data_IF_496609984174
#
_entry.id   IF_496609984174
#
_cell.length_a   1.000
_cell.length_b   1.000
_cell.length_c   1.000
_cell.angle_alpha   90.00
_cell.angle_beta   90.00
_cell.angle_gamma   90.00
#
_symmetry.space_group_name_H-M   'P 1'
#
loop_
_entity.id
_entity.type
_entity.pdbx_description
1 polymer ?
#
# COMPACT_ATOMS: atom_id res chain seq x y z
N UNK A 1 5.37 6.81 12.01
CA UNK A 1 6.37 5.52 11.32
C UNK A 1 6.20 4.23 10.25
N UNK A 2 6.87 3.51 9.41
CA UNK A 2 6.43 2.95 8.24
C UNK A 2 5.70 2.40 8.15
N UNK A 3 5.23 1.79 6.78
CA UNK A 3 4.91 0.53 6.23
C UNK A 3 5.87 -0.43 6.25
N UNK A 4 7.47 0.53 5.80
CA UNK A 4 8.63 -0.35 5.25
C UNK A 4 9.41 0.04 6.32
N UNK A 5 10.63 -1.21 6.52
CA UNK A 5 11.65 -0.51 7.46
C UNK A 5 12.98 0.19 6.07
N UNK A 6 14.11 0.58 6.00
CA UNK A 6 15.11 0.34 4.98
C UNK A 6 15.86 -0.85 4.39
N UNK A 7 15.41 -1.86 5.24
CA UNK A 7 16.16 -2.90 5.22
C UNK A 7 15.23 -3.62 4.30
N UNK A 8 13.84 -3.50 4.31
CA UNK A 8 13.19 -4.13 3.44
C UNK A 8 12.51 -3.83 2.24
N UNK A 9 12.92 -2.19 2.02
CA UNK A 9 13.38 -1.52 0.84
C UNK A 9 14.78 -2.40 -0.16
N UNK A 10 15.63 -2.32 0.54
CA UNK A 10 17.10 -2.64 0.17
C UNK A 10 16.70 -4.22 -0.51
N UNK A 11 16.11 -4.93 0.15
CA UNK A 11 16.14 -6.42 0.03
C UNK A 11 15.29 -6.71 -1.08
N UNK A 12 13.84 -5.94 -1.53
CA UNK A 12 12.71 -6.18 -2.67
C UNK A 12 13.79 -5.02 -3.83
N UNK A 13 14.14 -4.16 -3.82
CA UNK A 13 14.52 -2.79 -5.40
C UNK A 13 15.99 -3.38 -4.85
N UNK A 14 17.16 -3.72 -4.16
CA UNK A 14 18.95 -4.04 -4.01
C UNK A 14 19.68 -2.86 -3.79
N UNK A 15 20.19 -2.93 -2.61
CA UNK A 15 20.99 -1.92 -2.07
C UNK A 15 21.70 -0.77 -2.83
N UNK A 16 22.56 -1.52 -3.65
CA UNK A 16 22.97 -0.85 -4.55
C UNK A 16 22.27 0.49 -5.54
N UNK A 17 20.92 0.47 -6.17
CA UNK A 17 19.46 0.97 -6.63
C UNK A 17 19.25 2.32 -5.36
N UNK A 18 19.07 1.26 -4.10
CA UNK A 18 18.31 2.30 -2.57
C UNK A 18 19.34 3.39 -2.39
N UNK A 19 20.68 2.75 -2.38
CA UNK A 19 22.09 3.79 -2.16
C UNK A 19 22.24 4.90 -3.03
N UNK A 20 22.05 4.21 -4.29
CA UNK A 20 21.97 5.50 -5.14
C UNK A 20 20.84 7.16 -5.14
N UNK A 21 20.03 6.69 -4.40
CA UNK A 21 18.66 7.72 -4.32
C UNK A 21 18.62 8.37 -2.83
N UNK A 22 19.37 7.84 -1.56
CA UNK A 22 19.49 7.72 -0.42
C UNK A 22 20.42 8.36 0.19
N UNK A 23 21.12 9.02 -0.59
CA UNK A 23 22.60 10.08 -0.46
C UNK A 23 21.98 10.90 0.79
N UNK A 24 21.38 11.41 0.55
CA UNK A 24 20.96 12.21 1.73
C UNK A 24 20.00 11.80 3.13
N UNK A 25 20.28 12.45 4.30
CA UNK A 25 19.75 12.05 5.50
C UNK A 25 18.84 12.21 5.49
N UNK A 26 17.55 11.70 6.03
CA UNK A 26 16.03 11.32 5.65
C UNK A 26 15.30 11.11 4.84
N UNK A 27 16.28 11.16 3.61
CA UNK A 27 15.56 10.89 2.20
C UNK A 27 14.60 9.58 2.28
N UNK A 28 15.11 8.34 2.87
CA UNK A 28 13.50 7.66 3.48
C UNK A 28 13.02 7.88 4.00
N UNK A 29 12.65 8.57 5.17
CA UNK A 29 11.65 8.76 5.76
C UNK A 29 10.73 9.80 5.34
N UNK A 30 11.41 11.00 4.46
CA UNK A 30 10.43 11.60 3.62
C UNK A 30 9.76 11.01 2.98
N UNK A 31 10.18 10.30 1.90
CA UNK A 31 9.77 9.05 1.04
C UNK A 31 9.27 8.38 1.46
N UNK A 32 9.26 7.66 2.45
CA UNK A 32 8.37 6.53 2.68
C UNK A 32 6.91 7.16 3.67
N UNK A 33 7.21 8.09 4.66
CA UNK A 33 6.10 9.35 4.89
C UNK A 33 5.07 9.58 3.50
N UNK A 34 5.63 9.95 2.76
CA UNK A 34 4.55 10.27 1.29
C UNK A 34 3.99 9.09 1.00
N UNK A 35 4.60 7.90 0.98
CA UNK A 35 4.09 6.42 0.63
C UNK A 35 3.11 6.08 1.04
N UNK A 36 3.32 6.36 2.46
CA UNK A 36 2.62 5.89 3.81
C UNK A 36 0.90 6.94 3.56
N UNK A 37 1.30 8.08 3.15
CA UNK A 37 -0.09 9.05 3.06
C UNK A 37 -0.76 8.38 2.00
N UNK A 38 0.18 8.00 0.90
CA UNK A 38 -0.44 7.29 -0.96
C UNK A 38 -1.37 5.97 -0.36
N UNK A 39 -0.77 5.20 0.40
CA UNK A 39 -1.62 3.72 0.96
C UNK A 39 -2.71 4.30 1.60
N UNK A 40 -2.38 4.87 2.64
CA UNK A 40 -3.89 5.53 3.65
C UNK A 40 -4.70 6.10 2.56
N UNK A 41 -4.44 6.83 1.78
CA UNK A 41 -5.54 7.55 1.35
C UNK A 41 -6.34 6.26 0.25
N UNK A 42 -5.95 5.54 -0.23
CA UNK A 42 -6.09 4.38 -1.18
C UNK A 42 -6.79 3.34 -0.49
N UNK A 43 -6.32 2.74 1.02
CA UNK A 43 -6.85 1.95 1.10
C UNK A 43 -7.58 1.96 3.07
N UNK A 44 -7.69 3.82 2.89
CA UNK A 44 -8.30 3.74 4.20
C UNK A 44 -7.73 3.16 5.74
N UNK A 45 -6.52 2.64 5.36
CA UNK A 45 -5.09 2.04 6.50
C UNK A 45 -4.68 2.82 7.42
N UNK A 46 -4.93 3.17 8.58
CA UNK A 46 -3.97 4.17 9.05
C UNK A 46 -2.28 3.72 9.12
N UNK A 47 -1.54 4.46 9.38
CA UNK A 47 -0.43 4.41 9.07
C UNK A 47 0.24 4.01 10.14
N UNK A 48 0.66 2.80 10.21
CA UNK A 48 1.10 1.65 11.72
C UNK A 48 1.93 2.52 12.31
N UNK A 49 2.54 2.04 13.99
CA UNK A 49 3.80 2.56 14.68
C UNK A 49 4.41 1.76 14.49
N UNK A 50 4.36 0.97 13.99
CA UNK A 50 5.55 -0.63 13.49
C UNK A 50 5.51 -0.94 12.40
N UNK A 51 6.63 -0.86 11.52
CA UNK A 51 6.09 -1.81 10.46
C UNK A 51 6.04 -3.34 10.10
N UNK A 52 6.35 -4.10 11.24
CA UNK A 52 5.92 -5.34 11.93
C UNK A 52 4.11 -5.36 11.76
N UNK A 53 3.39 -4.24 12.46
CA UNK A 53 2.12 -4.40 12.22
C UNK A 53 1.44 -3.69 10.92
N UNK A 54 2.36 -3.45 10.04
CA UNK A 54 1.66 -3.14 8.57
C UNK A 54 1.37 -4.64 7.65
N UNK A 55 -0.06 -4.55 7.19
CA UNK A 55 -0.55 -5.54 6.60
C UNK A 55 0.40 -5.78 5.44
N UNK A 56 0.74 -7.41 5.00
CA UNK A 56 1.65 -7.84 4.32
C UNK A 56 1.27 -7.92 2.85
N UNK A 57 0.05 -7.50 2.65
CA UNK A 57 0.08 -7.14 1.48
C UNK A 57 0.08 -5.53 0.72
N UNK A 58 0.65 -4.81 2.16
CA UNK A 58 0.71 -3.49 1.32
C UNK A 58 2.35 -3.47 1.76
N UNK A 59 2.76 -4.05 1.88
CA UNK A 59 4.59 -3.92 2.04
C UNK A 59 4.67 -3.73 0.56
N UNK A 60 4.76 -4.69 -0.64
CA UNK A 60 4.97 -4.94 -1.73
C UNK A 60 4.76 -3.73 -2.24
N UNK A 61 3.56 -3.19 -2.36
CA UNK A 61 3.13 -1.66 -2.69
C UNK A 61 4.17 -0.45 -1.92
N UNK A 62 3.83 -0.96 -0.81
CA UNK A 62 5.12 0.19 -0.28
C UNK A 62 6.79 0.40 -0.53
N UNK A 63 7.23 -0.89 -0.72
CA UNK A 63 8.23 -0.42 -1.46
C UNK A 63 8.31 0.22 -2.79
N UNK A 64 7.38 0.12 -3.49
CA UNK A 64 7.67 0.87 -4.88
C UNK A 64 7.19 2.12 -4.64
N UNK A 65 6.03 2.09 -4.19
CA UNK A 65 5.93 4.03 -3.52
C UNK A 65 6.89 4.60 -3.24
N UNK A 66 7.51 3.97 -2.07
CA UNK A 66 8.92 4.60 -1.21
C UNK A 66 9.97 5.00 -2.56
N UNK A 67 10.24 3.61 -3.32
CA UNK A 67 11.45 4.12 -3.94
C UNK A 67 11.22 4.74 -5.21
N UNK A 68 9.98 4.62 -5.54
CA UNK A 68 9.10 6.29 -6.55
C UNK A 68 9.45 7.78 -6.17
N UNK A 69 9.15 7.74 -4.85
CA UNK A 69 9.44 9.30 -4.01
C UNK A 69 10.85 9.55 -4.16
N UNK A 70 11.50 8.48 -3.74
CA UNK A 70 13.02 8.58 -3.76
C UNK A 70 13.99 8.67 -5.28
N UNK A 71 13.51 8.38 -5.93
CA UNK A 71 13.31 8.61 -7.29
C UNK A 71 13.22 9.62 -7.95
N UNK A 72 12.31 10.22 -8.04
CA UNK A 72 11.93 11.56 -8.13
C UNK A 72 12.48 12.63 -7.93
N UNK A 73 13.53 12.29 -7.09
CA UNK A 73 14.49 13.38 -6.97
C UNK A 73 16.54 12.96 -6.97
N UNK A 74 16.56 11.47 -7.52
CA UNK A 74 17.84 11.18 -8.22
C UNK A 74 18.06 11.82 -9.63
N UNK A 75 19.22 12.27 -9.77
CA UNK A 75 19.85 13.61 -11.23
C UNK A 75 19.99 12.44 -11.92
N UNK A 76 20.48 11.34 -11.87
CA UNK A 76 21.76 10.07 -12.41
C UNK A 76 20.99 9.14 -12.82
N UNK A 77 19.87 9.08 -13.40
CA UNK A 77 19.59 7.69 -14.01
C UNK A 77 18.80 7.51 -15.17
N UNK A 78 18.75 7.04 -15.62
CA UNK A 78 18.26 6.33 -17.27
C UNK A 78 16.94 6.25 -17.46
N UNK A 79 16.49 7.07 -18.55
CA UNK A 79 15.17 7.00 -19.21
C UNK A 79 14.06 5.85 -19.02
N UNK A 80 15.02 4.40 -19.09
CA UNK A 80 14.57 3.17 -19.29
C UNK A 80 14.13 2.87 -17.77
N UNK A 81 15.26 3.30 -16.81
CA UNK A 81 14.93 2.62 -15.53
C UNK A 81 13.52 3.22 -15.27
N UNK A 82 13.12 5.03 -15.47
CA UNK A 82 12.27 5.57 -14.97
C UNK A 82 11.09 5.62 -15.25
N UNK A 83 10.87 4.42 -16.28
CA UNK A 83 9.56 4.04 -16.96
C UNK A 83 8.95 2.79 -16.38
N UNK A 84 10.21 2.03 -16.03
CA UNK A 84 9.94 0.73 -15.65
C UNK A 84 9.15 0.89 -14.05
N UNK A 85 10.56 1.99 -13.37
CA UNK A 85 9.86 2.09 -12.12
C UNK A 85 8.45 2.60 -11.95
N UNK A 86 7.84 4.07 -12.90
CA UNK A 86 6.80 4.51 -13.34
C UNK A 86 5.62 3.66 -13.75
N UNK A 87 6.18 2.79 -14.06
CA UNK A 87 5.25 1.47 -14.21
C UNK A 87 4.51 0.33 -12.93
N UNK A 88 5.90 0.18 -12.31
CA UNK A 88 5.89 -0.72 -10.78
C UNK A 88 5.13 -0.05 -9.96
N UNK A 89 5.42 1.43 -9.69
CA UNK A 89 4.40 2.31 -8.76
C UNK A 89 2.94 2.46 -9.23
N UNK A 90 2.97 2.50 -10.48
CA UNK A 90 1.51 2.50 -11.11
C UNK A 90 0.89 1.12 -10.70
N UNK A 91 1.59 -0.15 -11.14
CA UNK A 91 1.04 -1.50 -10.84
C UNK A 91 0.62 -1.78 -9.31
N UNK A 92 1.22 -1.03 -8.34
CA UNK A 92 1.33 -1.20 -6.80
C UNK A 92 0.33 0.00 -6.14
N UNK A 93 -0.47 1.12 -7.13
CA UNK A 93 -1.25 1.85 -6.70
C UNK A 93 -2.75 0.55 -6.72
N UNK A 94 -2.52 0.45 -8.39
CA UNK A 94 -3.52 -0.73 -9.19
C UNK A 94 -3.80 -2.02 -7.64
N UNK A 95 -2.98 -2.44 -7.24
CA UNK A 95 -2.95 -3.39 -6.05
C UNK A 95 -3.44 -3.13 -5.04
N UNK A 96 -3.35 -1.92 -4.62
CA UNK A 96 -3.65 -1.58 -3.10
C UNK A 96 -5.03 -1.20 -3.47
N UNK A 97 -5.65 -0.50 -4.76
CA UNK A 97 -6.98 -0.43 -5.70
C UNK A 97 -8.36 -1.32 -4.97
N UNK A 98 -7.35 -2.71 -5.95
CA UNK A 98 -8.26 -4.16 -5.92
C UNK A 98 -7.83 -4.59 -4.62
N UNK A 99 -7.48 -4.06 -3.71
CA UNK A 99 -7.59 -4.93 -2.15
C UNK A 99 -8.10 -4.40 -1.41
N UNK A 100 -8.26 -2.80 -1.47
CA UNK A 100 -9.63 -2.07 -1.00
C UNK A 100 -10.40 -2.08 -1.26
N UNK A 101 -10.96 -2.49 -2.32
CA UNK A 101 -12.21 -2.77 -3.15
C UNK A 101 -12.30 -4.48 -2.63
N UNK A 102 -11.54 -5.23 -2.65
CA UNK A 102 -12.31 -6.59 -2.13
C UNK A 102 -11.88 -5.98 -0.90
N UNK A 103 -11.75 -5.72 0.33
CA UNK A 103 -12.48 -5.24 1.60
C UNK A 103 -13.43 -5.08 1.47
N UNK A 104 -14.13 -3.72 0.54
CA UNK A 104 -15.08 -3.16 0.96
C UNK A 104 -16.31 -4.08 -0.31
N UNK A 105 -16.12 -4.67 -0.72
CA UNK A 105 -16.62 -5.93 -1.50
C UNK A 105 -17.30 -7.06 -0.74
N UNK A 106 -16.22 -7.05 0.40
CA UNK A 106 -17.04 -8.50 1.29
C UNK A 106 -18.30 -7.88 2.26
N UNK A 107 -19.01 -6.68 2.67
CA UNK A 107 -19.53 -5.98 3.60
C UNK A 107 -21.27 -6.12 2.68
N UNK A 108 -21.49 -6.66 1.21
CA UNK A 108 -22.49 -6.64 0.58
C UNK A 108 -22.99 -7.75 1.09
N UNK A 109 -22.55 -8.86 1.62
CA UNK A 109 -22.83 -10.19 1.81
C UNK A 109 -23.57 -10.59 3.24
N UNK A 110 -23.66 -9.05 3.90
CA UNK A 110 -23.64 -9.57 5.51
C UNK A 110 -24.82 -8.77 5.97
N UNK A 111 -26.20 -9.88 5.05
CA UNK A 111 -28.00 -9.25 5.24
C UNK A 111 -28.61 -10.14 4.55
N UNK A 112 -28.47 -11.27 4.72
CA UNK A 112 -29.84 -12.58 4.19
C UNK A 112 -29.51 -13.43 5.29
N UNK A 113 -29.85 -13.75 6.58
CA UNK A 113 -30.45 -14.63 7.04
C UNK A 113 -31.58 -14.71 7.16
N UNK A 114 -32.74 -15.33 6.79
CA UNK A 114 -34.09 -15.67 6.94
C UNK A 114 -33.99 -16.36 8.64
N UNK A 115 -35.30 -15.50 9.13
CA UNK A 115 -36.08 -16.04 10.17
C UNK A 115 -37.84 -15.23 10.26
N UNK A 116 -38.44 -15.02 8.95
CA UNK A 116 -39.67 -14.60 9.71
C UNK A 116 -40.51 -15.86 9.68
N UNK A 117 -40.09 -16.67 10.76
CA UNK A 117 -41.28 -17.83 11.07
C UNK A 117 -42.59 -17.13 11.01
N UNK A 118 -43.86 -17.11 10.09
CA UNK A 118 -45.46 -17.03 9.96
C UNK A 118 -45.77 -17.38 11.41
N UNK A 119 -46.27 -17.09 12.21
CA UNK A 119 -47.39 -17.43 13.09
C UNK A 119 -48.44 -16.50 12.82
N UNK A 120 -49.68 -17.00 11.26
CA UNK A 120 -50.53 -16.60 11.04
C UNK A 120 -51.63 -17.06 12.50
N UNK A 121 -51.87 -15.77 13.33
CA UNK A 121 -52.90 -16.02 14.27
C UNK A 121 -54.52 -16.55 13.25
N UNK A 122 -55.53 -17.54 13.32
CA UNK A 122 -56.89 -17.57 13.85
C UNK A 122 -57.33 -17.41 14.82
N UNK A 123 -58.43 -16.16 14.43
CA UNK A 123 -59.24 -15.34 15.69
C UNK A 123 -60.16 -16.40 15.85
N UNK A 124 -60.71 -16.34 16.99
CA UNK A 124 -61.62 -16.49 17.95
C UNK A 124 -62.60 -18.26 17.68
#
# INVERSE_FOLDING_TARGET
MPFITLQELEDHVGKDDVRMVTDEPGAFAAAERGAATVIEAITGISIPANPADAPEWTKQPACWLTYDALFSRASNISQEKLQLWARRAKEARDTLTLYAAKRTGVDETGGSSAVGKIENMPTW
#
